data_IF_886800830352
#
_entry.id   IF_886800830352
#
_cell.length_a   1.000
_cell.length_b   1.000
_cell.length_c   1.000
_cell.angle_alpha   90.00
_cell.angle_beta   90.00
_cell.angle_gamma   90.00
#
_symmetry.space_group_name_H-M   'P 1'
#
loop_
_entity.id
_entity.type
_entity.pdbx_description
1 polymer ?
#
# COMPACT_ATOMS: atom_id res chain seq x y z
N UNK A 1 48.81 -81.81 29.29
CA UNK A 1 48.97 -81.39 28.27
C UNK A 1 47.30 -82.40 27.26
N UNK A 2 47.20 -83.22 27.71
CA UNK A 2 45.82 -84.02 27.50
C UNK A 2 44.62 -83.87 26.79
N UNK A 3 44.22 -83.15 27.44
CA UNK A 3 42.84 -82.37 27.26
C UNK A 3 42.47 -81.57 25.71
N UNK A 4 43.07 -80.93 25.44
CA UNK A 4 43.48 -80.43 24.12
C UNK A 4 43.02 -80.83 23.25
N UNK A 5 44.40 -82.09 23.17
CA UNK A 5 44.58 -82.97 21.87
C UNK A 5 42.78 -83.82 21.88
N UNK A 6 42.31 -83.98 22.85
CA UNK A 6 41.43 -84.77 22.64
C UNK A 6 39.81 -83.92 22.21
N UNK A 7 39.80 -82.44 22.59
CA UNK A 7 38.87 -81.70 22.15
C UNK A 7 39.10 -81.28 20.56
N UNK A 8 40.78 -81.41 19.95
CA UNK A 8 40.45 -80.96 18.41
C UNK A 8 39.97 -82.52 17.69
N UNK A 9 40.33 -83.98 18.79
CA UNK A 9 39.97 -84.90 17.90
C UNK A 9 38.46 -85.45 17.81
N UNK A 10 37.49 -84.95 19.07
CA UNK A 10 36.12 -84.93 18.62
C UNK A 10 35.77 -83.90 17.48
N UNK A 11 36.13 -82.85 17.99
CA UNK A 11 35.84 -81.30 16.56
C UNK A 11 36.26 -81.90 15.43
N UNK A 12 37.54 -83.08 15.09
CA UNK A 12 37.55 -83.46 13.77
C UNK A 12 36.72 -84.11 13.28
N UNK A 13 36.14 -85.13 14.40
CA UNK A 13 35.14 -86.59 14.24
C UNK A 13 33.94 -86.25 13.87
N UNK A 14 33.50 -84.86 14.81
CA UNK A 14 32.12 -83.92 14.73
C UNK A 14 31.88 -83.44 13.04
N UNK A 15 33.03 -82.70 12.69
CA UNK A 15 33.30 -82.25 11.70
C UNK A 15 33.21 -82.96 10.37
N UNK A 16 33.80 -84.01 10.62
CA UNK A 16 34.05 -85.46 9.53
C UNK A 16 32.18 -85.99 9.28
N UNK A 17 31.57 -86.11 10.43
CA UNK A 17 30.15 -86.60 10.41
C UNK A 17 29.38 -85.74 9.74
N UNK A 18 29.59 -84.43 10.28
CA UNK A 18 28.47 -82.99 9.42
C UNK A 18 29.26 -83.14 7.97
N UNK A 19 30.41 -83.70 7.80
CA UNK A 19 30.86 -83.45 5.90
C UNK A 19 30.46 -84.57 5.16
N UNK A 20 30.20 -85.84 6.28
CA UNK A 20 29.77 -87.11 5.35
C UNK A 20 28.19 -86.99 5.24
N UNK A 21 27.29 -86.10 6.07
CA UNK A 21 26.30 -86.24 6.15
C UNK A 21 25.74 -84.64 4.73
N UNK A 22 26.50 -83.59 4.69
CA UNK A 22 26.88 -82.71 3.69
C UNK A 22 26.79 -83.43 2.48
N UNK A 23 27.92 -84.27 2.24
CA UNK A 23 28.18 -84.71 0.88
C UNK A 23 26.61 -85.59 0.23
N UNK A 24 26.02 -86.60 0.80
CA UNK A 24 24.75 -87.00 0.62
C UNK A 24 23.82 -86.23 0.40
N UNK A 25 23.69 -84.95 0.70
CA UNK A 25 22.86 -84.08 -0.40
C UNK A 25 23.02 -83.66 -1.26
N UNK A 26 21.70 -83.98 -2.67
CA UNK A 26 21.98 -83.87 -3.59
C UNK A 26 22.04 -81.90 -4.31
N UNK A 27 23.48 -82.21 -4.83
CA UNK A 27 23.75 -80.96 -5.92
C UNK A 27 22.76 -79.79 -5.97
N UNK A 28 21.53 -80.54 -5.97
CA UNK A 28 20.54 -79.26 -6.30
C UNK A 28 20.07 -78.77 -5.77
N UNK A 29 20.21 -79.09 -4.18
CA UNK A 29 19.47 -78.49 -3.07
C UNK A 29 20.58 -77.71 -2.85
N UNK A 30 21.69 -77.85 -2.77
CA UNK A 30 22.66 -76.58 -2.37
C UNK A 30 22.60 -75.66 -3.46
N UNK A 31 22.35 -75.86 -5.07
CA UNK A 31 21.79 -74.80 -5.93
C UNK A 31 20.83 -74.14 -5.45
N UNK A 32 19.32 -74.64 -5.61
CA UNK A 32 18.32 -74.32 -5.03
C UNK A 32 18.76 -73.00 -3.79
N UNK A 33 18.93 -73.77 -2.49
CA UNK A 33 19.16 -72.86 -1.55
C UNK A 33 20.44 -71.59 -1.88
N UNK A 34 21.42 -71.19 -2.64
CA UNK A 34 22.06 -70.79 -2.87
C UNK A 34 21.11 -69.38 -3.96
N UNK A 35 20.42 -70.11 -4.82
CA UNK A 35 19.73 -69.19 -5.69
C UNK A 35 18.44 -68.87 -4.86
N UNK A 36 17.78 -69.05 -4.38
CA UNK A 36 16.77 -68.61 -3.12
C UNK A 36 17.85 -67.49 -2.25
N UNK A 37 18.65 -67.45 -1.60
CA UNK A 37 19.72 -66.47 -0.84
C UNK A 37 20.20 -65.05 -1.50
N UNK A 38 20.61 -65.57 -3.23
CA UNK A 38 20.78 -64.33 -3.99
C UNK A 38 19.34 -64.06 -4.55
N UNK A 39 18.22 -64.87 -4.43
CA UNK A 39 17.13 -63.85 -5.07
C UNK A 39 16.14 -63.27 -3.78
N UNK A 40 16.36 -63.91 -2.39
CA UNK A 40 16.30 -62.67 -0.95
C UNK A 40 17.08 -61.47 -1.46
N UNK A 41 18.37 -61.80 -1.67
CA UNK A 41 19.52 -60.66 -1.41
C UNK A 41 18.95 -59.85 -2.45
N UNK A 42 19.12 -60.24 -3.71
CA UNK A 42 18.60 -59.23 -4.71
C UNK A 42 17.29 -58.46 -4.40
N UNK A 43 16.20 -59.24 -3.81
CA UNK A 43 14.81 -58.69 -3.47
C UNK A 43 15.04 -57.50 -2.37
N UNK A 44 15.93 -57.75 -1.39
CA UNK A 44 16.57 -56.67 -0.45
C UNK A 44 17.04 -55.51 -0.62
N UNK A 45 17.75 -55.87 -1.44
CA UNK A 45 18.96 -54.65 -1.80
C UNK A 45 17.86 -53.81 -2.71
N UNK A 46 17.22 -54.65 -3.89
CA UNK A 46 16.42 -53.40 -4.73
C UNK A 46 15.15 -52.83 -4.03
N UNK A 47 14.64 -53.71 -2.72
CA UNK A 47 13.38 -52.78 -1.88
C UNK A 47 14.43 -51.61 -0.98
N UNK A 48 15.10 -51.90 -0.42
CA UNK A 48 16.28 -50.97 0.11
C UNK A 48 16.69 -49.65 -0.60
N UNK A 49 17.09 -49.38 -1.56
CA UNK A 49 17.37 -48.20 -2.89
C UNK A 49 16.14 -47.93 -3.69
N UNK A 50 15.09 -48.77 -3.42
CA UNK A 50 13.49 -48.10 -3.86
C UNK A 50 13.18 -47.48 -2.66
N UNK A 51 13.28 -47.64 -1.34
CA UNK A 51 12.99 -46.83 0.14
C UNK A 51 13.87 -45.70 0.10
N UNK A 52 15.22 -45.69 -0.43
CA UNK A 52 16.20 -44.94 -0.11
C UNK A 52 15.41 -43.39 -1.66
N UNK A 53 15.14 -43.83 -2.58
CA UNK A 53 15.09 -42.96 -3.30
C UNK A 53 13.50 -42.42 -2.88
N UNK A 54 12.54 -43.34 -2.73
CA UNK A 54 11.54 -42.59 -2.42
C UNK A 54 11.21 -41.54 -1.34
N UNK A 55 12.40 -42.22 0.31
CA UNK A 55 12.40 -40.83 0.65
C UNK A 55 12.86 -39.65 0.51
N UNK A 56 14.05 -40.07 -0.32
CA UNK A 56 14.64 -38.59 -1.53
C UNK A 56 13.75 -37.53 -1.86
N UNK A 57 12.73 -38.41 -2.43
CA UNK A 57 11.66 -37.60 -3.54
C UNK A 57 10.39 -37.50 -1.95
N UNK A 58 10.02 -37.73 -1.21
CA UNK A 58 9.47 -37.52 -0.43
C UNK A 58 9.23 -35.76 0.30
N UNK A 59 11.25 -36.05 0.56
CA UNK A 59 11.71 -34.49 0.96
C UNK A 59 11.69 -34.05 0.55
N UNK A 60 12.34 -34.05 -0.70
CA UNK A 60 11.83 -33.03 -2.07
C UNK A 60 11.01 -32.35 -2.19
N UNK A 61 9.45 -33.50 -2.63
CA UNK A 61 8.12 -32.58 -2.54
C UNK A 61 7.66 -32.20 -1.49
N UNK A 62 8.22 -32.64 -0.35
CA UNK A 62 8.13 -31.51 0.91
C UNK A 62 8.61 -30.10 0.61
N UNK A 63 9.77 -30.47 0.85
CA UNK A 63 10.82 -28.82 0.44
C UNK A 63 10.25 -28.15 -0.60
N UNK A 64 9.76 -28.59 -1.66
CA UNK A 64 8.88 -27.80 -2.72
C UNK A 64 7.64 -27.47 -2.47
N UNK A 65 7.33 -28.24 -1.65
CA UNK A 65 5.50 -27.79 -1.08
C UNK A 65 5.68 -26.80 -0.63
N UNK A 66 6.20 -26.72 0.69
CA UNK A 66 7.12 -25.90 1.58
C UNK A 66 7.37 -24.50 0.63
N UNK A 67 8.14 -24.55 -0.02
CA UNK A 67 8.68 -23.42 -1.14
C UNK A 67 7.34 -22.44 -1.94
N UNK A 68 7.04 -23.37 -2.26
CA UNK A 68 5.62 -22.91 -3.32
C UNK A 68 4.84 -22.43 -2.52
N UNK A 69 4.19 -23.37 -1.21
CA UNK A 69 3.11 -22.20 -0.22
C UNK A 69 3.96 -20.99 0.24
N UNK A 70 5.53 -21.08 0.45
CA UNK A 70 5.41 -19.51 0.98
C UNK A 70 5.64 -18.45 -0.18
N UNK A 71 5.94 -19.02 -1.65
CA UNK A 71 6.33 -18.69 -2.57
C UNK A 71 4.42 -17.66 -2.60
N UNK A 72 3.40 -18.70 -2.62
CA UNK A 72 2.26 -18.15 -3.08
C UNK A 72 1.83 -17.10 -1.79
N UNK A 73 1.72 -17.12 -0.60
CA UNK A 73 1.90 -16.38 0.51
C UNK A 73 2.48 -15.29 0.43
N UNK A 74 3.72 -15.06 0.01
CA UNK A 74 3.92 -13.98 -0.34
C UNK A 74 3.71 -13.15 -1.64
N UNK A 75 3.26 -13.79 -2.91
CA UNK A 75 2.76 -12.96 -3.65
C UNK A 75 1.38 -12.59 -3.56
N UNK A 76 0.63 -13.12 -2.72
CA UNK A 76 -1.02 -12.80 -2.07
C UNK A 76 -0.09 -11.19 -0.79
N UNK A 77 0.66 -11.51 -0.47
CA UNK A 77 0.91 -10.44 1.25
C UNK A 77 1.25 -8.93 0.11
N UNK A 78 2.20 -9.21 -1.21
CA UNK A 78 2.75 -8.31 -1.91
C UNK A 78 2.34 -7.80 -2.66
N UNK A 79 1.05 -8.27 -3.31
CA UNK A 79 0.31 -7.61 -4.44
C UNK A 79 -0.43 -6.89 -3.24
N UNK A 80 -0.88 -7.34 -2.32
CA UNK A 80 -1.90 -6.97 -1.00
C UNK A 80 -1.41 -5.41 -0.65
N UNK A 81 0.03 -5.09 -0.18
CA UNK A 81 0.77 -4.47 0.46
C UNK A 81 0.43 -3.09 -0.93
N UNK A 82 1.31 -3.43 -1.94
CA UNK A 82 1.19 -2.59 -3.21
C UNK A 82 -0.50 -1.51 -3.25
N UNK A 83 -1.71 -2.12 -3.07
CA UNK A 83 -3.12 -1.94 -3.46
C UNK A 83 -2.96 -1.08 -1.71
N UNK A 84 -2.90 -1.46 -0.59
CA UNK A 84 -3.21 -0.39 0.41
C UNK A 84 -2.27 0.67 0.13
N UNK A 85 -0.79 0.35 0.08
CA UNK A 85 0.25 1.90 -0.45
C UNK A 85 -0.34 2.99 -1.64
N UNK A 86 -1.49 2.60 -2.77
CA UNK A 86 -2.14 3.18 -3.30
C UNK A 86 -3.15 4.15 -2.67
N UNK A 87 -3.84 2.83 -1.81
CA UNK A 87 -4.71 3.67 -0.44
C UNK A 87 -4.33 5.08 0.31
N UNK A 88 -3.20 4.50 0.92
CA UNK A 88 -2.49 5.56 1.44
C UNK A 88 -2.13 6.72 1.09
N UNK A 89 -1.68 6.65 -0.17
CA UNK A 89 -0.72 7.86 -1.01
C UNK A 89 -2.22 8.47 -1.26
N UNK A 90 -3.56 8.40 -1.57
CA UNK A 90 -4.56 8.89 -2.48
C UNK A 90 -5.28 9.76 -0.49
N UNK A 91 -4.66 9.04 0.37
CA UNK A 91 -5.33 9.20 1.62
C UNK A 91 -4.51 10.65 1.59
N UNK A 92 -3.16 10.68 1.92
CA UNK A 92 -2.20 11.37 1.81
C UNK A 92 -2.52 13.04 1.41
N UNK A 93 -3.06 12.48 0.25
CA UNK A 93 -3.54 14.26 -1.06
C UNK A 93 -4.77 14.79 -0.44
N UNK A 94 -5.77 13.95 0.30
CA UNK A 94 -7.31 14.43 0.55
C UNK A 94 -7.21 15.17 2.16
N UNK A 95 -6.18 14.82 2.52
CA UNK A 95 -6.09 15.54 4.19
C UNK A 95 -6.44 17.23 4.03
N UNK A 96 -6.57 18.08 3.21
CA UNK A 96 -6.77 19.58 3.42
C UNK A 96 -8.37 19.44 3.19
N UNK A 97 -9.16 18.52 3.22
CA UNK A 97 -9.87 18.28 2.95
C UNK A 97 -10.91 17.53 3.44
N UNK A 98 -10.63 16.68 4.11
CA UNK A 98 -10.79 15.36 5.00
C UNK A 98 -11.51 15.76 6.42
N UNK A 99 -12.42 14.83 6.58
CA UNK A 99 -13.13 15.24 8.30
C UNK A 99 -12.41 14.60 9.03
N UNK A 100 -11.41 15.06 10.17
CA UNK A 100 -10.06 13.94 10.18
C UNK A 100 -11.17 13.25 12.05
N UNK A 101 -12.30 14.35 12.48
CA UNK A 101 -12.99 13.63 13.12
C UNK A 101 -13.71 12.33 13.06
N UNK A 102 -14.28 11.96 11.85
CA UNK A 102 -14.98 10.61 11.54
C UNK A 102 -13.71 9.32 12.44
N UNK A 103 -14.26 8.42 12.60
CA UNK A 103 -13.74 7.37 13.37
C UNK A 103 -12.89 6.17 12.60
N UNK A 104 -13.68 6.37 11.07
CA UNK A 104 -12.19 5.84 9.76
C UNK A 104 -11.25 6.54 9.34
N UNK A 105 -11.45 7.74 9.70
CA UNK A 105 -10.50 8.96 8.71
C UNK A 105 -9.00 8.44 8.60
N UNK A 106 -8.72 7.45 9.66
CA UNK A 106 -7.40 7.14 9.97
C UNK A 106 -7.35 5.53 9.36
N UNK A 107 -8.52 4.76 8.30
CA UNK A 107 -8.15 3.77 8.02
C UNK A 107 -7.30 3.24 6.90
N UNK A 108 -7.34 4.23 5.95
CA UNK A 108 -6.31 4.00 4.79
C UNK A 108 -5.02 3.79 5.20
N UNK A 109 -4.65 4.85 6.20
CA UNK A 109 -3.34 4.59 7.15
C UNK A 109 -2.85 3.43 7.43
N UNK A 110 -3.81 3.18 8.63
CA UNK A 110 -4.17 1.79 9.03
C UNK A 110 -3.57 0.63 8.08
N UNK A 111 -4.42 0.56 7.06
CA UNK A 111 -4.26 -0.65 6.50
C UNK A 111 -3.18 -0.89 5.68
N UNK A 112 -2.39 0.26 5.14
CA UNK A 112 -0.88 0.20 4.83
C UNK A 112 -0.44 -0.24 5.86
N UNK A 113 -0.32 0.03 7.20
CA UNK A 113 0.97 -0.58 7.89
C UNK A 113 0.41 -1.89 7.92
N UNK A 114 -0.46 -2.09 8.45
CA UNK A 114 -0.78 -3.62 8.55
C UNK A 114 -0.03 -4.24 7.40
N UNK A 115 -0.65 -4.29 6.40
CA UNK A 115 0.17 -4.55 5.31
C UNK A 115 1.37 -4.81 4.95
N UNK A 116 2.41 -3.76 5.17
CA UNK A 116 3.61 -3.13 5.87
C UNK A 116 4.39 -4.36 6.54
N UNK A 117 3.89 -4.12 7.84
CA UNK A 117 4.16 -5.45 8.83
C UNK A 117 3.84 -6.87 8.36
N UNK A 118 2.96 -6.88 7.75
CA UNK A 118 2.36 -8.60 6.60
C UNK A 118 3.88 -8.72 5.77
N UNK A 119 4.03 -7.42 5.10
CA UNK A 119 5.12 -7.94 3.97
C UNK A 119 6.30 -8.28 4.92
N UNK A 120 6.50 -7.39 5.73
CA UNK A 120 8.10 -7.78 6.90
C UNK A 120 7.99 -9.09 7.35
N UNK A 121 7.41 -9.29 7.76
CA UNK A 121 7.34 -10.58 8.04
C UNK A 121 7.35 -11.93 7.50
N UNK A 122 6.86 -12.31 6.06
CA UNK A 122 6.95 -12.90 5.43
C UNK A 122 8.35 -12.61 4.35
N UNK A 123 8.89 -11.85 4.27
CA UNK A 123 9.50 -11.27 3.31
C UNK A 123 11.38 -11.61 4.18
N UNK A 124 12.17 -11.43 3.26
CA UNK A 124 13.50 -11.58 3.42
C UNK A 124 14.00 -10.52 4.22
N UNK A 125 14.84 -10.62 5.15
CA UNK A 125 15.18 -9.65 6.03
C UNK A 125 15.73 -8.16 5.31
N UNK A 126 16.41 -7.93 4.60
CA UNK A 126 17.07 -7.26 3.46
C UNK A 126 15.32 -5.95 2.80
N UNK A 127 14.63 -6.75 2.03
CA UNK A 127 13.50 -6.62 2.17
C UNK A 127 12.65 -5.66 3.21
N UNK A 128 12.23 -6.44 4.13
CA UNK A 128 12.26 -5.92 5.13
C UNK A 128 12.58 -4.69 6.14
N UNK A 129 13.53 -4.85 6.04
CA UNK A 129 14.44 -3.62 5.87
C UNK A 129 14.17 -2.42 5.36
N UNK A 130 14.03 -2.58 4.10
CA UNK A 130 13.70 -1.53 2.90
C UNK A 130 12.33 -1.16 3.28
N UNK A 131 11.40 -1.85 3.73
CA UNK A 131 9.21 -1.47 4.34
C UNK A 131 9.82 -0.78 5.47
N UNK A 132 10.40 -0.79 6.11
CA UNK A 132 10.75 -0.29 7.37
C UNK A 132 10.92 0.87 6.98
N UNK A 133 12.25 1.73 6.22
CA UNK A 133 12.40 2.39 5.90
C UNK A 133 11.32 3.73 5.46
N UNK A 134 10.87 2.96 4.50
CA UNK A 134 8.82 3.09 3.24
C UNK A 134 8.33 3.55 5.13
N UNK A 135 8.00 2.37 5.73
CA UNK A 135 6.85 3.27 6.67
C UNK A 135 7.94 4.37 7.25
N UNK A 136 9.02 4.45 7.80
CA UNK A 136 9.00 5.70 8.80
C UNK A 136 9.07 6.99 7.47
N UNK A 137 9.52 6.79 6.49
CA UNK A 137 9.34 7.96 5.41
C UNK A 137 8.06 8.48 5.21
N UNK A 138 6.57 7.20 5.12
CA UNK A 138 5.60 7.66 5.00
C UNK A 138 4.65 8.37 6.33
N UNK A 139 5.40 7.53 7.75
CA UNK A 139 4.97 8.17 8.95
C UNK A 139 5.71 9.51 9.19
N UNK A 140 6.61 9.98 8.51
CA UNK A 140 7.49 11.37 9.16
C UNK A 140 6.65 12.30 7.82
N UNK A 141 6.38 11.79 6.59
CA UNK A 141 5.01 12.47 5.79
C UNK A 141 3.92 13.15 6.11
N UNK A 142 3.13 11.78 6.68
CA UNK A 142 1.79 12.03 7.57
C UNK A 142 1.85 13.31 8.44
N UNK A 143 2.76 12.99 9.12
CA UNK A 143 2.63 13.68 10.40
C UNK A 143 3.63 15.40 9.80
N UNK A 144 4.29 15.60 9.17
CA UNK A 144 4.03 16.89 8.69
C UNK A 144 2.88 17.44 7.50
N UNK A 145 2.30 16.53 6.31
CA UNK A 145 1.06 17.12 6.36
C UNK A 145 -0.24 17.32 6.91
N UNK A 146 -0.16 16.68 8.07
CA UNK A 146 -1.30 16.66 9.09
C UNK A 146 -1.21 18.85 9.47
N UNK A 147 0.16 18.40 10.00
CA UNK A 147 0.63 20.46 10.81
C UNK A 147 0.11 20.88 9.26
N UNK A 148 0.07 20.73 8.19
CA UNK A 148 0.28 21.51 7.08
C UNK A 148 -1.33 21.76 6.46
N UNK A 149 -2.12 20.30 6.60
CA UNK A 149 -3.63 20.71 6.74
C UNK A 149 -4.55 21.14 7.35
N UNK A 150 -3.99 21.71 8.53
CA UNK A 150 -5.04 21.81 9.70
C UNK A 150 -5.02 23.30 10.02
N UNK A 151 -4.52 23.91 9.29
CA UNK A 151 -4.86 25.64 9.04
C UNK A 151 -5.34 26.16 7.93
N UNK A 152 -5.45 25.34 6.28
CA UNK A 152 -6.35 24.80 5.02
C UNK A 152 -8.03 25.16 5.82
N UNK A 153 -8.07 23.94 6.83
CA UNK A 153 -9.08 23.89 6.97
C UNK A 153 -9.53 24.83 8.19
N UNK A 154 -9.12 25.04 9.18
CA UNK A 154 -9.74 26.14 9.69
C UNK A 154 -10.12 27.42 8.74
N UNK A 155 -9.22 27.53 7.70
CA UNK A 155 -9.47 28.76 7.01
C UNK A 155 -10.63 28.72 6.45
N UNK A 156 -11.14 27.10 5.63
CA UNK A 156 -12.36 26.65 5.07
C UNK A 156 -13.55 26.65 5.79
N UNK A 157 -13.34 26.70 7.26
CA UNK A 157 -14.34 26.87 8.22
C UNK A 157 -14.96 28.29 8.26
N UNK A 158 -13.64 28.93 8.32
CA UNK A 158 -13.99 30.60 8.25
C UNK A 158 -14.49 31.18 7.26
N UNK A 159 -14.54 30.54 5.93
CA UNK A 159 -14.84 30.94 4.52
C UNK A 159 -16.36 30.02 4.85
N UNK A 160 -16.78 29.28 5.22
CA UNK A 160 -17.92 28.74 5.52
C UNK A 160 -18.89 29.23 6.08
N UNK A 161 -18.43 30.10 6.91
CA UNK A 161 -19.03 31.15 7.90
C UNK A 161 -19.20 32.07 7.57
N UNK A 162 -18.81 32.79 6.98
CA UNK A 162 -18.79 34.52 5.62
C UNK A 162 -19.11 33.69 4.95
N UNK A 163 -19.59 33.00 4.06
CA UNK A 163 -20.50 32.42 3.07
C UNK A 163 -21.87 32.15 3.61
N UNK A 164 -22.30 31.60 5.01
CA UNK A 164 -23.59 31.84 5.11
C UNK A 164 -23.96 32.71 5.96
N UNK A 165 -23.40 33.81 6.57
CA UNK A 165 -23.37 35.16 6.66
C UNK A 165 -24.06 36.53 5.26
N UNK A 166 -22.91 36.16 4.24
CA UNK A 166 -23.49 36.84 2.78
C UNK A 166 -24.81 36.07 2.48
N UNK A 167 -24.77 34.85 2.66
CA UNK A 167 -26.30 34.20 2.23
C UNK A 167 -27.54 34.86 2.63
N UNK A 168 -27.35 34.93 4.13
CA UNK A 168 -28.49 35.63 4.94
C UNK A 168 -28.82 37.11 4.57
N UNK A 169 -27.58 37.36 4.55
CA UNK A 169 -27.62 38.92 4.00
C UNK A 169 -28.26 39.41 2.46
N UNK A 170 -27.60 38.70 1.53
CA UNK A 170 -28.60 38.44 0.29
C UNK A 170 -30.17 38.06 0.25
N UNK A 171 -30.61 37.54 1.14
CA UNK A 171 -31.96 36.83 1.37
C UNK A 171 -32.61 38.05 1.84
N UNK A 172 -32.08 39.10 2.83
CA UNK A 172 -32.71 40.23 3.61
C UNK A 172 -32.83 41.58 2.83
N UNK A 173 -31.48 41.53 1.95
CA UNK A 173 -31.99 42.63 0.55
C UNK A 173 -32.79 42.01 -0.01
N UNK A 174 -32.86 40.90 -0.76
CA UNK A 174 -34.41 40.59 -1.89
C UNK A 174 -36.00 40.83 -1.02
N UNK A 175 -35.81 40.03 0.55
CA UNK A 175 -36.72 40.70 1.55
C UNK A 175 -37.58 42.57 1.38
N UNK A 176 -35.91 43.37 1.23
CA UNK A 176 -36.27 44.70 2.10
C UNK A 176 -36.56 45.34 0.44
N UNK A 177 -36.19 44.65 -0.63
CA UNK A 177 -36.54 45.61 -2.34
C UNK A 177 -37.90 44.70 -2.67
N UNK A 178 -38.21 43.52 -2.78
CA UNK A 178 -39.56 43.04 -2.36
C UNK A 178 -40.62 43.99 -1.44
N UNK A 179 -40.08 44.17 -0.62
CA UNK A 179 -41.40 45.34 0.13
C UNK A 179 -41.34 46.77 -0.50
N UNK A 180 -40.15 47.15 -0.75
CA UNK A 180 -40.26 48.57 -1.53
C UNK A 180 -41.23 48.60 -2.95
N UNK A 181 -40.91 47.26 -3.57
CA UNK A 181 -41.96 47.51 -5.24
C UNK A 181 -43.60 46.60 -4.72
N UNK A 182 -43.53 46.33 -2.90
CA UNK A 182 -45.09 46.10 -3.01
C UNK A 182 -45.14 47.54 -2.07
N UNK A 183 -44.54 48.48 -1.67
CA UNK A 183 -45.14 49.80 -1.13
C UNK A 183 -46.67 50.38 -1.99
N UNK A 184 -46.96 50.40 -0.84
CA UNK A 184 -48.75 51.10 -1.09
C UNK A 184 -48.68 52.35 -0.18
N UNK A 185 -48.79 53.68 -0.46
CA UNK A 185 -49.19 54.56 0.43
C UNK A 185 -50.40 54.39 1.25
N UNK A 186 -50.26 54.77 2.35
CA UNK A 186 -51.50 54.45 3.03
C UNK A 186 -52.50 55.86 3.53
N UNK A 187 -51.46 56.80 2.90
CA UNK A 187 -52.65 58.40 3.15
C UNK A 187 -51.97 59.25 3.57
N UNK A 188 -51.54 58.90 4.88
CA UNK A 188 -50.53 59.44 5.88
C UNK A 188 -48.95 59.65 5.45
N UNK A 189 -48.48 60.56 4.83
CA UNK A 189 -47.58 61.06 3.99
C UNK A 189 -46.22 60.76 5.20
N UNK A 190 -46.35 61.35 6.66
CA UNK A 190 -45.60 61.18 7.41
C UNK A 190 -45.29 60.05 7.52
N UNK A 191 -46.21 59.01 7.66
CA UNK A 191 -46.02 57.41 8.11
C UNK A 191 -45.28 57.31 7.19
N UNK A 192 -46.12 56.81 5.58
CA UNK A 192 -45.33 56.60 4.69
C UNK A 192 -43.71 56.83 4.52
N UNK A 193 -43.35 57.99 4.73
CA UNK A 193 -42.43 58.46 4.32
C UNK A 193 -41.04 57.80 5.61
N UNK A 194 -41.38 57.74 6.75
CA UNK A 194 -41.16 56.78 7.51
C UNK A 194 -40.56 55.37 7.39
N UNK A 195 -41.73 54.80 6.79
CA UNK A 195 -41.53 53.40 6.45
C UNK A 195 -40.68 53.59 5.31
N UNK A 196 -41.15 54.12 4.28
CA UNK A 196 -40.38 54.60 3.15
C UNK A 196 -38.21 54.66 3.63
N UNK A 197 -38.13 55.11 4.22
CA UNK A 197 -36.88 55.42 4.79
C UNK A 197 -36.73 54.61 5.47
N UNK A 198 -37.21 53.57 6.53
CA UNK A 198 -36.91 52.69 7.11
C UNK A 198 -36.03 51.03 6.62
N UNK A 199 -36.89 50.97 5.28
CA UNK A 199 -36.61 50.21 4.15
C UNK A 199 -35.22 50.64 3.44
N UNK A 200 -35.48 51.88 3.13
CA UNK A 200 -33.96 52.34 2.75
C UNK A 200 -32.75 51.96 3.68
N UNK A 201 -32.74 52.55 5.00
CA UNK A 201 -31.78 52.01 5.51
C UNK A 201 -31.61 50.66 5.95
N UNK A 202 -32.65 49.85 5.52
CA UNK A 202 -32.30 48.42 5.47
C UNK A 202 -31.61 47.90 4.51
N UNK A 203 -32.11 48.42 3.31
CA UNK A 203 -31.20 47.74 1.99
C UNK A 203 -29.65 48.56 2.07
N UNK A 204 -29.52 49.76 2.84
CA UNK A 204 -27.92 50.23 2.94
C UNK A 204 -27.16 49.63 3.88
N UNK A 205 -27.95 49.14 5.03
CA UNK A 205 -27.28 48.11 6.21
C UNK A 205 -26.71 47.01 5.41
N UNK A 206 -27.93 46.47 4.71
CA UNK A 206 -27.27 45.24 4.42
C UNK A 206 -26.29 45.12 3.37
N UNK A 207 -26.29 46.35 2.27
CA UNK A 207 -25.24 46.24 1.22
C UNK A 207 -23.62 46.79 1.67
N UNK A 208 -24.03 47.24 2.95
CA UNK A 208 -22.71 47.41 3.09
C UNK A 208 -22.23 46.18 4.24
N UNK A 209 -22.79 45.59 4.75
CA UNK A 209 -22.49 44.39 5.70
C UNK A 209 -22.01 43.51 4.37
N UNK A 210 -22.79 43.23 3.07
CA UNK A 210 -22.49 42.45 2.32
C UNK A 210 -20.70 43.14 1.56
N UNK A 211 -20.77 44.02 1.57
CA UNK A 211 -19.31 44.68 1.18
C UNK A 211 -18.26 44.07 2.28
N UNK A 212 -18.52 44.56 3.18
CA UNK A 212 -17.20 44.47 4.47
C UNK A 212 -17.14 42.53 4.50
N UNK A 213 -18.51 42.03 4.39
CA UNK A 213 -18.02 40.21 4.64
C UNK A 213 -17.42 40.09 3.61
N UNK A 214 -17.86 40.22 2.33
CA UNK A 214 -17.17 39.53 1.15
C UNK A 214 -16.35 39.80 0.99
N UNK A 215 -15.53 41.06 1.02
CA UNK A 215 -14.36 41.81 0.99
C UNK A 215 -13.47 40.54 2.01
N UNK A 216 -13.65 40.21 3.14
CA UNK A 216 -12.69 39.64 4.00
C UNK A 216 -13.11 38.23 3.93
N UNK A 217 -14.15 37.50 3.22
CA UNK A 217 -14.19 36.17 2.27
C UNK A 217 -13.19 36.44 1.21
N UNK A 218 -13.00 37.01 0.78
CA UNK A 218 -12.21 37.15 -0.28
C UNK A 218 -11.06 36.97 -0.28
N UNK A 219 -10.37 37.79 0.71
CA UNK A 219 -8.92 37.71 1.55
C UNK A 219 -8.72 36.08 2.05
N UNK A 220 -9.84 35.72 2.61
CA UNK A 220 -9.28 33.77 3.31
C UNK A 220 -9.53 33.06 1.87
N UNK A 221 -9.95 33.22 0.86
CA UNK A 221 -9.71 32.48 -0.03
C UNK A 221 -8.78 32.75 -0.78
N UNK A 222 -7.70 33.80 -0.60
CA UNK A 222 -6.64 33.82 -1.25
C UNK A 222 -5.56 33.78 0.06
N UNK A 223 -5.79 33.73 1.12
CA UNK A 223 -4.50 32.81 2.46
C UNK A 223 -5.09 31.69 2.01
N UNK A 224 -6.28 30.86 1.74
CA UNK A 224 -6.49 28.92 1.69
C UNK A 224 -5.25 28.69 0.27
N UNK A 225 -5.70 29.74 -0.96
CA UNK A 225 -4.49 29.35 -2.35
C UNK A 225 -2.97 29.26 -1.97
N UNK A 226 -2.52 30.43 -1.04
CA UNK A 226 -1.76 29.89 -0.45
C UNK A 226 -1.18 28.72 -0.03
N UNK A 227 -1.70 28.54 1.18
CA UNK A 227 -1.51 27.22 2.32
C UNK A 227 -1.80 26.27 1.43
N UNK A 228 -2.67 26.39 0.54
CA UNK A 228 -2.96 24.76 -0.25
C UNK A 228 -1.58 24.96 -0.91
N UNK A 229 -1.05 25.56 -1.38
CA UNK A 229 0.40 25.60 -2.78
C UNK A 229 1.38 25.06 -1.33
N UNK A 230 1.41 25.63 -0.48
CA UNK A 230 2.45 25.04 0.72
C UNK A 230 2.59 23.56 0.85
N UNK A 231 1.30 23.11 0.89
CA UNK A 231 0.78 21.54 1.14
C UNK A 231 0.86 20.93 0.26
N UNK A 232 0.52 21.48 -1.37
CA UNK A 232 0.92 20.16 -1.98
C UNK A 232 2.35 20.38 -2.67
N UNK A 233 3.43 21.24 -1.97
CA UNK A 233 4.39 21.89 -2.49
C UNK A 233 4.96 20.37 -1.97
N UNK A 234 4.99 20.20 0.04
CA UNK A 234 5.30 19.73 0.90
C UNK A 234 4.72 17.88 0.60
N UNK A 235 3.43 17.47 0.10
CA UNK A 235 3.26 16.53 -0.58
C UNK A 235 4.12 15.82 -2.10
N UNK A 236 4.33 17.11 -2.45
CA UNK A 236 4.87 16.44 -3.80
C UNK A 236 6.10 15.65 -3.48
N UNK A 237 7.29 16.79 -3.06
CA UNK A 237 8.56 16.21 -2.38
C UNK A 237 8.54 14.90 -1.70
N UNK A 238 7.15 14.69 -0.68
CA UNK A 238 7.13 13.47 0.13
C UNK A 238 6.81 12.20 -0.46
N UNK A 239 6.10 12.51 -1.40
CA UNK A 239 5.63 11.39 -2.76
C UNK A 239 6.58 11.11 -3.58
N UNK A 240 7.60 11.86 -3.66
CA UNK A 240 9.07 11.82 -4.52
C UNK A 240 10.04 11.01 -4.14
N UNK A 241 9.88 11.03 -2.47
CA UNK A 241 11.07 10.58 -1.93
C UNK A 241 10.53 8.82 -1.11
N UNK A 242 8.89 8.67 -1.01
CA UNK A 242 8.51 7.80 -1.07
C UNK A 242 8.54 6.75 -2.49
N UNK A 243 8.28 7.52 -3.93
CA UNK A 243 8.59 7.09 -5.28
C UNK A 243 10.04 6.31 -4.97
N UNK A 244 11.40 6.85 -4.21
CA UNK A 244 12.60 6.61 -4.88
C UNK A 244 12.48 5.48 -3.82
N UNK A 245 12.17 5.11 -2.67
CA UNK A 245 12.10 4.01 -2.01
C UNK A 245 11.77 2.75 -2.07
N UNK A 246 10.29 2.91 -3.37
CA UNK A 246 9.86 1.67 -3.82
C UNK A 246 10.38 1.05 -4.77
N UNK A 247 10.90 1.50 -5.50
CA UNK A 247 11.90 0.84 -6.22
C UNK A 247 13.10 -0.32 -6.10
N UNK A 248 13.51 0.06 -5.23
CA UNK A 248 14.59 -1.40 -4.77
C UNK A 248 13.87 -2.49 -3.77
N UNK A 249 12.59 -1.89 -3.32
CA UNK A 249 11.13 -2.65 -3.11
C UNK A 249 10.56 -4.01 -3.76
N UNK A 250 10.45 -2.73 -4.44
CA UNK A 250 9.97 -3.86 -5.63
C UNK A 250 10.89 -4.27 -6.60
N UNK A 251 12.04 -4.38 -6.71
CA UNK A 251 13.16 -5.26 -7.32
C UNK A 251 13.36 -6.16 -6.25
N UNK A 252 13.65 -6.18 -5.14
CA UNK A 252 13.73 -7.17 -3.88
C UNK A 252 12.51 -8.44 -3.64
N UNK A 253 11.33 -7.52 -4.07
CA UNK A 253 10.18 -8.61 -3.96
C UNK A 253 10.22 -9.49 -5.28
N UNK A 254 10.56 -8.93 -6.84
CA UNK A 254 10.90 -10.23 -7.90
C UNK A 254 11.72 -10.75 -7.88
N UNK A 255 13.27 -10.56 -6.71
CA UNK A 255 13.74 -11.50 -6.72
C UNK A 255 13.31 -12.58 -5.62
N UNK A 256 12.67 -12.25 -4.45
CA UNK A 256 12.36 -13.46 -3.71
C UNK A 256 10.99 -14.00 -4.21
N UNK A 257 10.26 -13.46 -5.20
CA UNK A 257 9.33 -14.42 -6.19
C UNK A 257 10.08 -15.29 -7.22
N UNK A 258 11.30 -14.88 -7.55
CA UNK A 258 12.21 -15.19 -8.78
C UNK A 258 10.95 -15.15 -10.06
N UNK A 259 10.59 -14.32 -10.33
CA UNK A 259 9.83 -13.84 -11.52
C UNK A 259 10.45 -13.59 -12.56
N UNK A 260 11.91 -12.82 -12.53
CA UNK A 260 12.55 -12.22 -13.58
C UNK A 260 14.11 -13.01 -13.71
N UNK A 261 14.35 -13.27 -14.93
CA UNK A 261 15.52 -13.34 -15.45
C UNK A 261 16.38 -11.88 -15.90
N UNK A 262 15.70 -10.86 -15.99
CA UNK A 262 15.73 -9.78 -16.52
C UNK A 262 15.86 -8.34 -15.63
N UNK A 263 16.26 -8.48 -14.45
CA UNK A 263 15.77 -8.12 -13.05
C UNK A 263 16.49 -6.51 -13.34
N UNK A 264 16.87 -6.57 -14.13
CA UNK A 264 18.15 -5.05 -14.60
C UNK A 264 17.11 -4.37 -15.52
N UNK A 265 16.62 -4.73 -16.34
CA UNK A 265 15.79 -4.45 -17.68
C UNK A 265 14.66 -3.20 -16.66
N UNK A 266 14.08 -4.30 -15.78
CA UNK A 266 12.70 -4.03 -15.05
C UNK A 266 13.43 -2.76 -14.40
N UNK A 267 14.60 -2.30 -13.40
CA UNK A 267 15.05 -1.63 -12.71
C UNK A 267 15.66 -0.46 -13.17
N UNK A 268 16.41 -0.54 -14.86
CA UNK A 268 16.17 0.69 -15.41
C UNK A 268 14.82 1.55 -15.88
N UNK A 269 13.76 0.51 -16.65
CA UNK A 269 12.60 0.98 -16.55
C UNK A 269 11.51 2.06 -15.49
N UNK A 270 12.03 1.66 -14.07
CA UNK A 270 11.43 2.17 -12.97
C UNK A 270 12.01 3.56 -13.26
N UNK A 271 13.53 2.92 -13.07
CA UNK A 271 14.13 4.35 -12.89
C UNK A 271 13.88 5.67 -13.64
N UNK A 272 13.86 5.27 -14.91
CA UNK A 272 13.17 6.16 -15.89
C UNK A 272 12.32 6.57 -15.86
N UNK A 273 10.99 6.11 -15.66
CA UNK A 273 10.17 6.28 -14.92
C UNK A 273 9.83 7.56 -13.80
N UNK A 274 10.73 7.40 -12.77
CA UNK A 274 10.98 7.93 -11.68
C UNK A 274 11.34 9.08 -12.00
N UNK A 275 12.41 9.19 -12.91
CA UNK A 275 13.39 10.80 -13.14
C UNK A 275 12.33 11.37 -14.10
N UNK A 276 11.60 10.83 -15.36
CA UNK A 276 10.36 11.52 -15.42
C UNK A 276 9.20 12.31 -14.47
N UNK A 277 9.07 11.63 -13.41
CA UNK A 277 8.10 11.87 -12.47
C UNK A 277 8.83 13.35 -11.98
N UNK A 278 9.84 13.11 -11.17
CA UNK A 278 10.64 14.07 -10.94
C UNK A 278 11.22 15.32 -11.35
N UNK A 279 10.95 14.95 -12.81
CA UNK A 279 11.00 16.08 -13.60
C UNK A 279 9.44 17.10 -13.76
N UNK A 280 8.44 16.36 -13.79
CA UNK A 280 7.14 16.98 -13.80
C UNK A 280 6.85 17.61 -12.17
N UNK A 281 6.84 16.85 -11.40
CA UNK A 281 7.22 17.36 -9.70
C UNK A 281 8.07 18.95 -9.40
N UNK A 282 9.31 18.94 -10.26
CA UNK A 282 10.09 20.14 -10.42
C UNK A 282 9.60 21.12 -10.65
N UNK A 283 8.93 20.89 -12.40
CA UNK A 283 8.60 22.01 -13.10
C UNK A 283 6.76 22.29 -12.48
N UNK A 284 5.88 21.72 -11.54
CA UNK A 284 5.48 21.99 -10.79
C UNK A 284 5.42 22.81 -9.78
N UNK A 285 6.22 22.49 -8.96
CA UNK A 285 7.07 23.25 -8.00
C UNK A 285 7.15 24.33 -8.59
N UNK A 286 8.36 24.96 -10.01
CA UNK A 286 8.56 26.41 -10.30
C UNK A 286 7.33 27.16 -10.65
N UNK A 287 6.01 26.10 -11.06
CA UNK A 287 5.05 26.86 -11.51
C UNK A 287 4.11 27.41 -10.37
N UNK A 288 4.06 27.09 -9.40
CA UNK A 288 3.51 27.48 -7.51
C UNK A 288 4.54 28.68 -7.29
N UNK A 289 5.92 28.51 -7.13
CA UNK A 289 6.61 29.82 -6.78
C UNK A 289 6.76 30.59 -7.91
N UNK A 290 6.30 31.02 -9.42
CA UNK A 290 5.91 32.01 -9.92
C UNK A 290 4.33 32.06 -10.64
N UNK A 291 3.38 32.46 -9.77
CA UNK A 291 2.01 32.61 -10.41
C UNK A 291 1.94 33.03 -11.64
N UNK A 292 2.84 34.26 -12.33
CA UNK A 292 3.04 34.75 -13.47
C UNK A 292 3.06 33.45 -14.45
N UNK A 293 3.32 32.57 -14.67
CA UNK A 293 3.83 31.43 -15.76
C UNK A 293 2.52 30.39 -15.40
N UNK A 294 1.31 30.47 -14.96
CA UNK A 294 -0.02 29.92 -15.31
C UNK A 294 -0.52 29.97 -16.65
N UNK A 295 -0.08 28.65 -17.27
CA UNK A 295 -1.02 28.75 -18.55
C UNK A 295 -2.60 29.72 -19.29
N UNK A 296 -2.17 30.57 -19.68
CA UNK A 296 -3.65 31.75 -19.50
C UNK A 296 -4.72 30.66 -19.71
N UNK A 297 -5.73 30.89 -18.72
CA UNK A 297 -6.88 30.48 -18.38
C UNK A 297 -7.77 30.26 -20.07
N UNK A 298 -7.67 29.22 -20.61
CA UNK A 298 -8.33 28.69 -22.29
C UNK A 298 -9.52 29.21 -21.57
N UNK A 299 -10.47 30.02 -21.76
CA UNK A 299 -12.15 30.16 -22.09
C UNK A 299 -12.89 29.01 -22.47
N UNK A 300 -13.62 27.94 -21.80
CA UNK A 300 -14.45 27.25 -22.69
C UNK A 300 -14.71 27.34 -24.16
N UNK A 301 -14.38 26.92 -25.11
CA UNK A 301 -15.05 27.02 -26.45
C UNK A 301 -16.24 26.85 -26.60
N UNK A 302 -17.36 27.01 -26.16
CA UNK A 302 -18.71 26.93 -26.04
C UNK A 302 -19.65 27.86 -25.48
N UNK A 303 -19.64 29.29 -25.76
CA UNK A 303 -20.65 30.09 -25.76
C UNK A 303 -20.42 31.36 -26.87
N UNK A 304 -20.51 30.89 -28.12
CA UNK A 304 -20.81 31.60 -29.47
C UNK A 304 -20.86 30.50 -30.60
N UNK A 305 -22.50 30.06 -29.95
CA UNK A 305 -23.40 29.86 -30.75
C UNK A 305 -24.62 28.90 -30.24
N UNK A 306 -25.87 30.13 -29.63
CA UNK A 306 -27.25 30.02 -29.30
C UNK A 306 -27.68 31.23 -29.74
#
# INVERSE_FOLDING_TARGET
MDSLTALWGDFLVFAGVIFGILRKVPDVFWAALIAAALALWGVKVANRDNARHFMRQLRHDKDEKAAQRLADLRRDVYLHAIDQFVHASSYLSSLPIADLNKADAAQPLQGFFAAAAKLQMVSEAKTSALVSDLIGTFSALHFKLIGAAQPIQQVLSEIDFYTTLCEGAVAEQKRALSAIDQFVPSGNAESDEARRRALDLALDTQTKFLRDHSETRQALHVERHALHGEFVKSLMLGLQAINTKMQPIMVAIRRELNIDSQIDVYADAVSEQQDRVAGAVAELMAQLDDPRQAPPRTKPASLENR
#
